data_IF_235437215280
#
_entry.id   IF_235437215280
#
_cell.length_a   1.000
_cell.length_b   1.000
_cell.length_c   1.000
_cell.angle_alpha   90.00
_cell.angle_beta   90.00
_cell.angle_gamma   90.00
#
_symmetry.space_group_name_H-M   'P 1'
#
loop_
_entity.id
_entity.type
_entity.pdbx_description
1 polymer ?
#
# COMPACT_ATOMS: atom_id res chain seq x y z
N UNK A 1 0.22 4.40 4.45
CA UNK A 1 1.79 5.00 4.85
C UNK A 1 1.95 4.54 5.98
N UNK A 2 2.75 3.55 6.35
CA UNK A 2 3.77 3.55 7.37
C UNK A 2 5.43 3.74 7.55
N UNK A 3 5.61 4.53 8.51
CA UNK A 3 7.39 5.18 8.80
C UNK A 3 7.90 4.90 9.85
N UNK A 4 9.04 4.86 9.96
CA UNK A 4 10.22 3.87 10.89
C UNK A 4 11.15 4.60 11.56
N UNK A 5 11.06 4.74 12.38
CA UNK A 5 12.21 5.33 13.15
C UNK A 5 12.99 4.16 13.93
N UNK A 6 14.25 4.59 13.65
CA UNK A 6 15.13 3.01 14.40
C UNK A 6 14.67 1.76 14.41
N UNK A 7 14.23 1.60 13.02
CA UNK A 7 13.78 -0.16 12.70
C UNK A 7 12.55 -0.11 13.15
N UNK A 8 12.15 0.77 14.47
CA UNK A 8 10.60 0.61 14.75
C UNK A 8 9.50 1.64 14.18
N UNK A 9 8.18 1.18 14.13
CA UNK A 9 6.98 1.83 13.68
C UNK A 9 6.69 2.92 13.92
N UNK A 10 6.68 4.71 13.70
CA UNK A 10 6.28 5.53 14.25
C UNK A 10 4.88 5.95 14.90
N UNK A 11 4.23 5.84 16.11
CA UNK A 11 3.02 5.80 16.35
C UNK A 11 2.51 7.08 16.44
N UNK A 12 1.19 6.95 15.39
CA UNK A 12 0.34 8.60 15.21
C UNK A 12 -0.93 7.55 14.80
N UNK A 13 -1.94 8.92 14.79
CA UNK A 13 -3.21 8.52 15.16
C UNK A 13 -3.77 7.77 13.87
N UNK A 14 -3.31 7.74 12.72
CA UNK A 14 -2.93 6.63 11.75
C UNK A 14 -2.95 5.42 11.46
N UNK A 15 -2.05 5.19 12.66
CA UNK A 15 -1.65 3.60 13.07
C UNK A 15 -2.62 2.79 13.68
N UNK A 16 -1.88 1.82 13.98
CA UNK A 16 -2.79 0.49 14.85
C UNK A 16 -1.95 0.39 16.18
N UNK A 17 -1.10 0.67 16.51
CA UNK A 17 -0.13 0.32 17.64
C UNK A 17 -0.98 0.35 19.36
N UNK A 18 -1.46 -0.09 19.91
CA UNK A 18 -1.77 -0.20 21.04
C UNK A 18 -0.82 -0.66 22.24
N UNK A 19 -1.94 -0.64 23.49
CA UNK A 19 -1.19 -1.28 24.74
C UNK A 19 -2.40 -2.53 24.95
N UNK A 20 -1.92 -3.53 25.06
CA UNK A 20 -2.68 -4.45 24.85
C UNK A 20 -2.92 -5.15 26.18
N UNK A 21 -3.77 -4.87 26.93
CA UNK A 21 -4.27 -5.64 28.48
C UNK A 21 -3.53 -5.43 29.14
N UNK A 22 -3.25 -3.98 29.54
CA UNK A 22 -1.82 -3.71 30.69
C UNK A 22 -2.38 -4.10 32.19
N UNK A 23 -2.26 -4.89 32.45
CA UNK A 23 -2.44 -5.87 33.71
C UNK A 23 -0.97 -5.52 34.70
N UNK A 24 -1.58 -5.87 35.95
CA UNK A 24 -2.68 -5.24 36.65
C UNK A 24 -3.29 -3.57 37.03
N UNK A 25 -4.02 -3.03 36.55
CA UNK A 25 -5.01 -1.88 36.57
C UNK A 25 -5.74 -2.22 37.43
N UNK A 26 -5.46 -1.81 38.98
CA UNK A 26 -6.37 -1.93 40.11
C UNK A 26 -7.66 -0.80 40.46
N UNK A 27 -8.75 -1.18 40.05
CA UNK A 27 -9.88 -0.36 40.16
C UNK A 27 -10.83 -1.18 41.38
N UNK A 28 -11.56 -0.49 42.27
CA UNK A 28 -12.91 -0.64 42.94
C UNK A 28 -13.95 -0.32 42.22
N UNK A 29 -14.44 -2.05 42.38
CA UNK A 29 -15.97 -2.65 41.76
C UNK A 29 -16.90 -2.58 42.99
N UNK A 30 -18.07 -1.87 42.51
CA UNK A 30 -19.01 -1.58 43.32
C UNK A 30 -19.29 -2.98 43.76
N UNK A 31 -19.36 -2.81 45.13
CA UNK A 31 -20.19 -4.35 45.90
C UNK A 31 -21.84 -4.75 45.45
N UNK A 32 -22.29 -5.91 45.19
CA UNK A 32 -23.34 -6.28 44.97
C UNK A 32 -24.39 -6.32 46.00
N UNK A 33 -23.77 -5.89 47.40
CA UNK A 33 -24.66 -5.30 48.70
C UNK A 33 -24.44 -4.23 48.97
N UNK A 34 -25.21 -3.47 49.74
CA UNK A 34 -25.35 -1.92 49.80
C UNK A 34 -25.02 -1.29 51.04
N UNK A 35 -24.31 -2.41 51.85
CA UNK A 35 -23.45 -1.71 52.80
C UNK A 35 -21.92 -2.31 53.60
N UNK A 36 -20.60 -2.19 52.00
CA UNK A 36 -19.99 -2.35 52.60
C UNK A 36 -18.87 -1.40 51.79
N UNK A 37 -17.19 -1.35 52.15
CA UNK A 37 -16.87 0.14 51.92
C UNK A 37 -16.47 0.14 50.53
N UNK A 38 -15.87 1.31 49.90
CA UNK A 38 -15.52 2.17 48.72
C UNK A 38 -15.31 1.45 47.34
N UNK A 39 -15.08 -0.06 47.49
CA UNK A 39 -15.45 -1.34 46.50
C UNK A 39 -14.77 -2.13 47.23
N UNK A 40 -14.80 -3.49 45.89
CA UNK A 40 -14.03 -4.78 45.87
C UNK A 40 -12.46 -4.05 45.02
N UNK A 41 -11.23 -3.78 45.55
CA UNK A 41 -10.12 -3.51 44.77
C UNK A 41 -10.16 -4.80 43.82
N UNK A 42 -10.11 -4.68 42.29
CA UNK A 42 -10.48 -5.69 41.26
C UNK A 42 -9.16 -5.59 40.51
N UNK A 43 -8.03 -6.19 39.69
CA UNK A 43 -7.46 -5.96 39.02
C UNK A 43 -8.45 -6.02 37.60
N UNK A 44 -7.95 -4.94 37.01
CA UNK A 44 -8.95 -4.82 35.18
C UNK A 44 -7.49 -4.55 34.33
N UNK A 45 -7.63 -5.34 32.94
CA UNK A 45 -7.12 -4.80 32.05
C UNK A 45 -7.22 -3.38 31.32
N UNK A 46 -6.48 -3.12 31.06
CA UNK A 46 -5.86 -1.93 29.84
C UNK A 46 -6.12 -1.78 29.04
N UNK A 47 -6.52 -0.93 27.81
CA UNK A 47 -6.31 -0.94 26.77
C UNK A 47 -6.30 0.66 26.27
N UNK A 48 -5.03 1.60 25.48
CA UNK A 48 -4.88 2.18 24.82
C UNK A 48 -4.38 2.23 23.58
N UNK A 49 -5.12 3.18 22.39
CA UNK A 49 -4.91 3.15 20.93
C UNK A 49 -4.42 4.01 20.50
N UNK A 50 -3.57 3.85 19.34
CA UNK A 50 -3.46 5.08 18.51
C UNK A 50 -4.26 6.27 18.07
N UNK A 51 -5.08 5.86 17.94
CA UNK A 51 -6.51 6.15 17.39
C UNK A 51 -6.67 7.40 17.82
N UNK A 52 -6.64 7.29 19.33
CA UNK A 52 -7.15 8.07 20.30
C UNK A 52 -6.25 9.16 20.85
N UNK A 53 -5.25 9.14 19.84
CA UNK A 53 -3.94 10.38 19.96
C UNK A 53 -4.56 11.71 19.97
N UNK A 54 -4.13 12.63 20.46
CA UNK A 54 -3.97 14.38 20.57
C UNK A 54 -3.16 14.64 21.20
N UNK A 55 -3.10 16.17 20.50
CA UNK A 55 -1.46 16.87 21.25
C UNK A 55 -0.53 16.34 20.42
N UNK A 56 -0.10 15.46 19.51
CA UNK A 56 0.81 15.80 18.72
C UNK A 56 0.97 16.06 17.94
N UNK A 57 2.36 16.16 16.46
CA UNK A 57 2.87 16.74 16.00
C UNK A 57 1.46 17.82 14.99
N UNK A 58 1.86 19.24 14.91
CA UNK A 58 1.13 20.00 13.99
C UNK A 58 1.52 19.75 12.62
N UNK A 59 3.18 20.18 12.40
CA UNK A 59 3.53 20.25 11.25
C UNK A 59 3.61 19.05 10.14
N UNK A 60 4.12 18.03 10.86
CA UNK A 60 4.71 16.71 10.30
C UNK A 60 3.39 15.54 10.42
N UNK A 61 2.84 15.07 9.19
CA UNK A 61 1.59 14.11 9.43
C UNK A 61 2.06 12.62 8.79
N UNK A 62 1.57 11.58 9.12
CA UNK A 62 1.83 10.34 8.96
C UNK A 62 0.34 9.76 8.30
N UNK A 63 0.32 9.60 7.12
CA UNK A 63 -1.33 8.76 6.91
C UNK A 63 -2.18 10.45 7.10
N UNK A 64 -2.53 11.69 6.44
CA UNK A 64 -2.70 12.69 7.00
C UNK A 64 -3.13 13.09 8.52
N UNK A 65 -2.48 11.89 9.12
CA UNK A 65 -2.86 12.45 10.88
C UNK A 65 -1.61 13.03 11.74
N UNK A 66 -1.52 13.32 12.74
CA UNK A 66 -0.70 13.47 14.01
C UNK A 66 -0.41 12.64 14.58
N UNK A 67 1.13 13.04 14.73
CA UNK A 67 2.00 11.90 15.06
C UNK A 67 2.64 12.32 16.71
N UNK A 68 2.20 11.16 17.31
CA UNK A 68 2.83 10.94 18.68
C UNK A 68 4.14 11.23 19.16
N UNK A 69 4.24 12.15 20.01
CA UNK A 69 5.80 13.18 20.87
C UNK A 69 5.66 13.09 22.57
N UNK A 70 7.17 13.25 23.00
CA UNK A 70 7.26 12.67 24.36
C UNK A 70 6.57 14.17 24.78
N UNK A 71 6.47 13.76 25.41
CA UNK A 71 5.47 14.85 27.15
C UNK A 71 4.49 15.76 26.01
N UNK A 72 4.59 15.74 25.16
CA UNK A 72 3.30 16.80 24.27
C UNK A 72 2.06 15.96 23.89
N UNK A 73 1.86 14.77 23.23
CA UNK A 73 1.18 14.02 22.92
C UNK A 73 0.58 13.06 23.76
N UNK A 74 -0.90 12.71 24.00
CA UNK A 74 -1.26 11.92 24.85
C UNK A 74 -2.72 10.97 24.26
N UNK A 75 -3.00 9.72 24.45
CA UNK A 75 -4.38 9.20 24.11
C UNK A 75 -5.56 9.60 24.91
N UNK A 76 -6.42 10.29 24.47
CA UNK A 76 -7.47 10.71 24.59
C UNK A 76 -8.29 9.60 25.81
N UNK A 77 -8.44 8.40 25.92
CA UNK A 77 -8.82 7.78 26.27
C UNK A 77 -8.32 6.38 26.88
N UNK A 78 -8.54 5.50 27.51
CA UNK A 78 -8.20 4.22 27.80
C UNK A 78 -9.71 3.44 27.97
N UNK A 79 -9.56 1.92 27.68
CA UNK A 79 -10.64 1.15 27.94
C UNK A 79 -10.56 -0.27 28.98
N UNK A 80 -11.30 -1.05 29.20
CA UNK A 80 -11.34 -2.20 29.90
C UNK A 80 -11.50 -2.41 31.18
N UNK A 81 -11.31 -1.00 31.97
CA UNK A 81 -11.41 -0.73 33.87
C UNK A 81 -12.93 -0.02 33.85
N UNK A 82 -13.85 0.05 32.72
CA UNK A 82 -15.07 0.44 33.09
C UNK A 82 -16.27 -0.10 34.22
N UNK A 83 -15.75 -1.44 34.49
CA UNK A 83 -16.13 -1.82 35.29
C UNK A 83 -15.76 -1.75 36.82
N UNK A 84 -14.80 -1.33 36.96
CA UNK A 84 -14.49 -0.47 38.52
C UNK A 84 -14.83 0.90 38.59
N UNK A 85 -16.37 1.37 38.72
CA UNK A 85 -16.67 2.42 39.02
C UNK A 85 -16.94 2.98 40.16
N UNK A 86 -16.55 2.42 41.03
CA UNK A 86 -16.95 2.83 42.43
C UNK A 86 -16.61 4.13 42.76
N UNK A 87 -16.80 4.31 43.88
CA UNK A 87 -16.70 6.06 44.43
C UNK A 87 -14.80 6.25 43.92
N UNK A 88 -14.53 5.57 44.92
CA UNK A 88 -12.80 5.32 44.42
C UNK A 88 -12.53 4.68 43.56
N UNK A 89 -12.53 4.58 42.17
CA UNK A 89 -12.11 4.49 40.92
C UNK A 89 -10.46 3.91 41.10
N UNK A 90 -9.70 4.17 40.18
CA UNK A 90 -8.18 3.10 40.47
C UNK A 90 -7.82 3.40 41.69
N UNK A 91 -7.02 2.43 42.09
CA UNK A 91 -6.88 2.59 43.44
C UNK A 91 -5.51 4.28 43.57
N UNK A 92 -4.64 3.88 42.43
CA UNK A 92 -3.71 5.21 42.55
C UNK A 92 -4.01 6.69 41.91
N UNK A 93 -4.86 6.31 41.06
CA UNK A 93 -5.43 7.91 40.46
C UNK A 93 -6.89 8.25 40.31
N UNK A 94 -7.51 7.47 41.12
CA UNK A 94 -9.25 7.77 41.25
C UNK A 94 -9.82 7.53 39.91
N UNK A 95 -9.12 7.58 39.20
CA UNK A 95 -9.83 7.79 37.51
C UNK A 95 -9.60 6.11 36.58
N UNK A 96 -10.95 5.64 36.11
CA UNK A 96 -10.86 5.02 34.85
C UNK A 96 -11.24 5.36 33.95
N UNK A 97 -10.74 4.57 32.31
CA UNK A 97 -11.04 5.44 30.89
C UNK A 97 -9.86 6.46 31.24
N UNK A 98 -8.98 6.92 32.16
CA UNK A 98 -8.48 8.05 31.82
C UNK A 98 -7.36 8.36 30.31
N UNK A 99 -6.09 9.18 30.72
CA UNK A 99 -5.50 9.71 29.35
C UNK A 99 -4.28 8.14 29.74
N UNK A 100 -3.79 8.14 28.41
CA UNK A 100 -2.90 7.33 28.17
C UNK A 100 -1.16 8.00 27.86
N UNK A 101 -0.29 8.03 28.15
CA UNK A 101 1.17 8.83 28.34
C UNK A 101 1.94 8.07 28.12
N UNK A 102 3.17 8.20 27.13
CA UNK A 102 4.13 7.40 27.14
C UNK A 102 5.39 7.79 27.77
N UNK A 103 6.26 6.56 27.71
CA UNK A 103 7.24 6.59 28.84
C UNK A 103 8.86 6.51 27.96
N UNK A 104 8.60 5.99 26.98
CA UNK A 104 9.85 5.89 26.11
C UNK A 104 9.46 6.42 24.19
N UNK A 105 10.62 7.05 23.69
CA UNK A 105 10.80 6.74 22.65
C UNK A 105 11.84 7.45 22.06
N UNK A 106 12.20 7.68 20.64
CA UNK A 106 13.51 7.69 19.98
C UNK A 106 14.43 8.49 20.62
N UNK A 107 15.55 8.47 20.39
CA UNK A 107 16.73 9.15 20.61
C UNK A 107 16.82 10.24 20.40
N UNK A 108 17.04 9.65 19.03
CA UNK A 108 18.01 10.50 17.57
C UNK A 108 16.39 11.41 16.61
N UNK A 109 15.14 10.37 16.75
CA UNK A 109 14.43 10.83 15.51
C UNK A 109 13.67 11.83 16.18
N UNK A 110 13.33 13.04 15.81
CA UNK A 110 12.24 14.07 15.98
C UNK A 110 11.34 14.18 15.37
N UNK A 111 10.28 14.67 15.35
CA UNK A 111 9.25 15.28 14.50
C UNK A 111 8.77 16.89 15.49
N UNK A 112 8.42 18.09 15.04
CA UNK A 112 7.98 19.39 15.75
C UNK A 112 9.18 19.48 16.47
N UNK A 113 10.66 19.10 16.64
CA UNK A 113 11.70 19.45 17.50
C UNK A 113 11.38 18.16 18.56
N UNK A 114 10.60 17.62 18.75
CA UNK A 114 10.29 16.65 20.05
C UNK A 114 10.62 15.05 19.39
N UNK A 115 10.80 14.58 20.61
CA UNK A 115 11.22 13.10 20.44
C UNK A 115 10.01 12.18 19.62
N UNK A 116 9.42 11.33 18.95
CA UNK A 116 8.35 10.59 18.72
C UNK A 116 8.91 8.96 19.18
N UNK A 117 7.50 9.10 19.67
CA UNK A 117 7.08 7.21 20.30
C UNK A 117 6.96 6.42 18.84
N UNK A 118 7.18 5.28 19.93
CA UNK A 118 7.52 3.82 18.62
C UNK A 118 7.07 2.58 19.00
N UNK A 119 6.62 2.21 18.14
CA UNK A 119 6.28 0.55 18.10
C UNK A 119 7.64 -0.11 19.69
N UNK A 120 7.13 -0.75 20.20
CA UNK A 120 7.92 -1.19 21.49
C UNK A 120 8.62 -0.58 22.45
N UNK A 121 7.97 0.95 22.08
CA UNK A 121 8.29 1.77 23.37
C UNK A 121 7.17 1.61 24.58
N UNK A 122 7.42 2.13 25.72
CA UNK A 122 6.38 1.52 27.31
C UNK A 122 5.79 2.89 27.03
N UNK A 123 4.26 2.46 27.42
CA UNK A 123 3.65 3.53 27.80
C UNK A 123 2.49 3.51 29.03
N UNK A 124 1.87 4.29 29.87
CA UNK A 124 1.12 3.73 30.94
C UNK A 124 -0.32 4.28 30.78
N UNK A 125 -1.79 3.85 31.20
CA UNK A 125 -2.65 4.43 31.46
C UNK A 125 -3.70 5.02 32.63
N UNK A 126 -4.85 5.43 32.10
CA UNK A 126 -5.90 5.87 33.34
C UNK A 126 -4.78 7.27 34.67
N UNK A 127 -4.47 7.74 33.28
CA UNK A 127 -3.60 9.36 34.27
C UNK A 127 -4.86 10.09 34.77
N UNK A 128 -3.99 11.22 35.58
CA UNK A 128 -4.41 12.37 36.53
C UNK A 128 -3.33 13.22 35.99
N UNK A 129 -2.36 13.26 35.15
CA UNK A 129 -1.47 14.09 34.48
C UNK A 129 -0.30 14.90 35.99
N UNK A 130 0.72 13.48 36.23
CA UNK A 130 1.46 12.99 35.87
C UNK A 130 1.42 11.43 35.85
N UNK A 131 0.72 11.50 37.24
CA UNK A 131 0.42 10.05 37.65
C UNK A 131 -0.23 9.01 36.89
N UNK A 132 -0.01 7.65 36.74
CA UNK A 132 -0.86 6.72 36.05
C UNK A 132 -1.28 5.91 36.93
N UNK A 133 -2.14 5.30 36.25
CA UNK A 133 -2.95 4.00 37.00
C UNK A 133 -2.75 2.78 37.69
N UNK A 134 -0.84 2.49 36.58
CA UNK A 134 -0.41 0.93 37.33
C UNK A 134 1.11 1.67 36.48
N UNK A 135 1.39 0.25 36.11
CA UNK A 135 2.70 -0.13 35.85
C UNK A 135 3.16 0.16 34.10
N UNK A 136 4.04 0.76 33.42
CA UNK A 136 3.76 1.02 32.36
C UNK A 136 4.26 -0.49 31.87
N UNK A 137 3.02 -0.32 30.36
CA UNK A 137 3.44 -1.76 29.68
C UNK A 137 4.25 -1.81 28.08
N UNK A 138 4.46 -2.15 27.19
CA UNK A 138 4.73 -2.14 25.85
C UNK A 138 3.79 -1.71 25.16
N UNK A 139 3.73 -0.61 24.24
CA UNK A 139 3.09 -0.34 23.04
C UNK A 139 3.52 -1.69 21.91
N UNK A 140 2.47 -2.21 21.10
CA UNK A 140 2.64 -3.82 20.64
C UNK A 140 1.95 -3.29 19.21
N UNK A 141 2.14 -2.83 17.72
CA UNK A 141 1.32 -2.67 16.68
C UNK A 141 1.10 -4.41 16.20
N UNK A 142 0.68 -4.15 14.84
CA UNK A 142 0.74 -5.09 14.03
C UNK A 142 1.27 -4.77 13.60
N UNK A 143 2.41 -5.38 13.00
CA UNK A 143 3.21 -5.41 12.37
C UNK A 143 3.13 -5.03 10.92
N UNK A 144 3.50 -4.01 10.06
CA UNK A 144 3.53 -3.54 9.10
C UNK A 144 3.96 -4.26 7.98
N UNK A 145 3.36 -5.23 7.65
CA UNK A 145 3.93 -6.07 6.46
C UNK A 145 3.53 -5.14 5.18
N UNK A 146 4.47 -4.97 4.29
CA UNK A 146 4.34 -3.98 3.10
C UNK A 146 4.15 -5.54 2.51
N UNK A 147 3.53 -5.58 1.51
CA UNK A 147 3.56 -6.99 0.88
C UNK A 147 4.41 -6.87 -0.22
N UNK A 148 5.46 -5.76 0.03
CA UNK A 148 7.00 -6.21 -0.83
C UNK A 148 8.00 -6.50 0.66
N UNK A 149 7.39 -6.90 1.58
CA UNK A 149 8.69 -6.93 2.89
C UNK A 149 9.63 -7.64 2.68
N UNK A 150 10.68 -7.21 2.53
CA UNK A 150 12.09 -7.88 2.35
C UNK A 150 12.48 -7.92 0.62
N UNK A 151 11.49 -7.70 -0.03
CA UNK A 151 12.19 -7.14 -1.48
C UNK A 151 12.95 -5.43 -1.81
N UNK A 152 13.81 -5.60 -1.95
CA UNK A 152 14.29 -4.64 -2.73
C UNK A 152 13.69 -3.68 -4.08
N UNK A 153 13.47 -2.05 -3.75
CA UNK A 153 13.19 -1.38 -5.26
C UNK A 153 13.90 -1.74 -6.26
N UNK A 154 14.16 -3.14 -6.96
CA UNK A 154 14.37 -2.71 -8.26
C UNK A 154 14.02 -2.76 -9.29
N UNK A 155 14.44 -1.56 -10.23
CA UNK A 155 13.38 -1.14 -11.27
C UNK A 155 14.46 -0.99 -12.54
N UNK A 156 14.89 -1.44 -13.32
CA UNK A 156 15.53 -1.75 -14.37
C UNK A 156 15.60 -2.01 -15.85
N UNK A 157 16.35 -2.89 -16.78
CA UNK A 157 15.73 -3.71 -17.30
C UNK A 157 15.71 -5.59 -17.05
N UNK A 158 15.04 -5.74 -17.75
CA UNK A 158 15.13 -7.56 -17.64
C UNK A 158 16.02 -8.63 -17.45
N UNK A 159 17.13 -8.03 -18.11
CA UNK A 159 18.22 -8.43 -17.89
C UNK A 159 19.17 -7.72 -17.06
N UNK A 160 19.33 -6.89 -16.18
CA UNK A 160 19.98 -6.15 -15.32
C UNK A 160 19.19 -7.06 -14.17
N UNK A 161 18.03 -6.68 -13.83
CA UNK A 161 17.38 -7.23 -12.45
C UNK A 161 16.75 -8.78 -12.21
N UNK A 162 16.55 -9.84 -13.45
CA UNK A 162 16.07 -10.60 -12.99
C UNK A 162 16.38 -11.69 -12.12
N UNK A 163 17.62 -12.38 -12.54
CA UNK A 163 18.43 -13.03 -11.42
C UNK A 163 18.72 -12.31 -10.13
N UNK A 164 18.79 -11.26 -9.90
CA UNK A 164 18.92 -10.77 -8.56
C UNK A 164 17.37 -10.51 -7.89
N UNK A 165 16.56 -10.10 -8.77
CA UNK A 165 15.06 -10.27 -8.32
C UNK A 165 14.70 -11.88 -7.83
N UNK A 166 14.95 -12.20 -8.54
CA UNK A 166 15.08 -14.26 -7.96
C UNK A 166 15.25 -14.52 -6.82
N UNK A 167 16.84 -14.22 -6.82
CA UNK A 167 17.68 -14.12 -5.71
C UNK A 167 17.23 -13.47 -4.13
N UNK A 168 16.50 -12.57 -4.51
CA UNK A 168 15.72 -11.59 -3.29
C UNK A 168 14.22 -12.57 -3.22
N UNK A 169 13.53 -13.37 -3.64
CA UNK A 169 12.46 -14.21 -3.74
C UNK A 169 11.64 -13.45 -4.75
N UNK A 170 11.95 -12.35 -4.63
CA UNK A 170 10.88 -11.68 -5.89
C UNK A 170 10.97 -12.44 -7.28
N UNK A 171 9.72 -11.91 -8.07
CA UNK A 171 9.68 -12.25 -9.63
C UNK A 171 10.10 -10.66 -10.79
N UNK A 172 10.90 -10.68 -11.60
CA UNK A 172 10.85 -9.28 -12.23
C UNK A 172 9.80 -9.44 -13.24
N UNK A 173 8.82 -8.40 -12.95
CA UNK A 173 7.76 -8.19 -13.72
C UNK A 173 8.00 -7.21 -14.89
N UNK A 174 7.71 -7.35 -16.12
CA UNK A 174 7.87 -6.44 -17.29
C UNK A 174 6.67 -5.26 -17.25
N UNK A 175 7.00 -4.08 -16.97
CA UNK A 175 5.56 -3.04 -16.26
C UNK A 175 5.30 -2.42 -17.87
N UNK A 176 5.67 -2.37 -18.53
CA UNK A 176 5.05 -2.34 -20.26
C UNK A 176 5.20 -3.96 -20.36
N UNK A 177 3.97 -4.65 -20.97
CA UNK A 177 4.15 -6.47 -21.47
C UNK A 177 4.37 -6.56 -22.35
N UNK A 178 5.74 -7.22 -22.56
CA UNK A 178 6.32 -7.24 -23.97
C UNK A 178 5.65 -7.83 -25.07
N UNK A 179 4.24 -8.29 -24.71
CA UNK A 179 3.64 -8.41 -25.92
C UNK A 179 3.32 -7.23 -26.84
N UNK A 180 2.93 -5.91 -26.04
CA UNK A 180 2.48 -4.81 -26.69
C UNK A 180 3.17 -4.34 -27.65
N UNK A 181 5.15 -4.78 -27.48
CA UNK A 181 6.14 -4.67 -28.94
C UNK A 181 5.94 -5.46 -29.92
N UNK A 182 5.38 -6.55 -29.65
CA UNK A 182 5.22 -7.00 -30.70
C UNK A 182 4.35 -8.33 -31.46
N UNK A 183 4.04 -8.60 -32.70
CA UNK A 183 3.47 -9.47 -33.62
C UNK A 183 3.29 -10.65 -33.52
N UNK A 184 4.53 -11.71 -33.03
CA UNK A 184 4.91 -13.12 -33.18
C UNK A 184 4.00 -13.52 -32.10
N UNK A 185 4.53 -14.96 -31.59
CA UNK A 185 4.56 -15.67 -30.13
C UNK A 185 5.90 -14.66 -29.00
N UNK A 186 5.50 -15.64 -28.02
CA UNK A 186 6.43 -15.38 -27.20
C UNK A 186 7.88 -15.76 -27.88
N UNK A 187 8.06 -17.03 -28.12
CA UNK A 187 9.11 -17.57 -28.78
C UNK A 187 9.66 -16.77 -29.89
N UNK A 188 9.11 -16.12 -30.38
CA UNK A 188 9.59 -15.09 -30.78
C UNK A 188 9.49 -13.36 -31.03
N UNK A 189 10.20 -13.07 -29.64
CA UNK A 189 9.68 -12.05 -28.80
C UNK A 189 11.15 -10.94 -29.46
N UNK A 190 12.14 -11.65 -29.86
CA UNK A 190 13.42 -11.32 -30.38
C UNK A 190 13.87 -11.15 -31.66
N UNK A 191 12.62 -11.83 -32.20
CA UNK A 191 12.86 -11.09 -33.70
C UNK A 191 12.61 -10.02 -34.33
N UNK A 192 13.45 -9.45 -34.93
CA UNK A 192 13.38 -7.97 -35.28
C UNK A 192 12.22 -7.45 -36.25
N UNK A 193 11.86 -8.75 -36.84
CA UNK A 193 10.92 -8.70 -38.04
C UNK A 193 9.28 -8.62 -37.58
N UNK A 194 9.57 -9.67 -36.06
CA UNK A 194 8.17 -9.02 -35.40
C UNK A 194 7.79 -8.18 -34.31
N UNK A 195 8.85 -7.03 -34.41
CA UNK A 195 9.22 -6.32 -32.90
C UNK A 195 9.02 -4.81 -33.98
N UNK A 196 7.83 -3.74 -32.67
CA UNK A 196 7.92 -2.29 -33.40
C UNK A 196 9.41 -1.86 -33.61
N UNK A 197 9.18 -1.34 -34.61
CA UNK A 197 10.87 -0.32 -34.49
C UNK A 197 10.53 0.52 -33.38
N UNK A 198 12.22 0.84 -32.85
CA UNK A 198 12.55 1.28 -31.70
C UNK A 198 12.05 0.85 -30.63
N UNK A 199 10.94 -0.29 -30.19
CA UNK A 199 10.59 -0.93 -28.93
C UNK A 199 11.77 -1.66 -28.50
N UNK A 200 11.81 -1.54 -26.96
CA UNK A 200 12.61 -2.98 -26.31
C UNK A 200 12.88 -3.78 -26.64
N UNK A 201 13.65 -4.99 -26.66
CA UNK A 201 13.32 -6.36 -26.38
C UNK A 201 12.77 -6.75 -25.51
N UNK A 202 13.04 -8.25 -25.00
CA UNK A 202 12.70 -8.81 -24.10
C UNK A 202 13.67 -8.69 -23.18
N UNK A 203 14.62 -8.71 -23.15
CA UNK A 203 15.78 -8.16 -21.99
C UNK A 203 15.86 -6.77 -21.75
N UNK A 204 15.94 -5.96 -22.14
CA UNK A 204 15.56 -4.36 -22.13
C UNK A 204 14.32 -4.21 -21.65
N UNK A 205 13.41 -4.53 -21.78
CA UNK A 205 11.75 -4.52 -21.15
C UNK A 205 12.19 -3.82 -19.81
N UNK A 206 11.78 -2.95 -19.30
CA UNK A 206 11.67 -1.96 -17.99
C UNK A 206 11.02 -3.08 -17.58
N UNK A 207 11.71 -3.43 -16.11
CA UNK A 207 10.77 -4.42 -15.24
C UNK A 207 10.86 -3.75 -14.01
N UNK A 208 9.96 -4.39 -12.90
CA UNK A 208 9.95 -4.18 -11.54
C UNK A 208 10.46 -5.32 -10.94
N UNK A 209 10.58 -5.52 -9.70
CA UNK A 209 11.09 -6.88 -8.75
C UNK A 209 9.80 -6.51 -7.80
N UNK A 210 8.84 -7.62 -8.06
CA UNK A 210 7.73 -7.74 -7.22
C UNK A 210 8.00 -9.00 -6.41
N UNK A 211 7.13 -8.51 -5.34
CA UNK A 211 6.29 -10.00 -3.95
C UNK A 211 5.53 -11.06 -5.15
N UNK A 212 5.44 -12.33 -4.97
CA UNK A 212 4.44 -13.31 -5.69
C UNK A 212 3.10 -12.61 -5.37
N UNK A 213 2.51 -12.12 -4.52
CA UNK A 213 1.25 -11.58 -4.15
C UNK A 213 1.54 -10.23 -5.19
N UNK A 214 2.27 -9.23 -5.38
CA UNK A 214 2.25 -7.94 -6.22
C UNK A 214 1.99 -8.51 -7.44
N UNK A 215 3.05 -10.04 -8.09
CA UNK A 215 3.05 -9.98 -9.72
C UNK A 215 1.61 -10.12 -10.20
N UNK A 216 1.20 -10.83 -9.28
CA UNK A 216 0.06 -11.86 -9.74
C UNK A 216 -0.97 -10.79 -9.32
N UNK A 217 -1.06 -9.67 -8.57
CA UNK A 217 -2.44 -8.43 -8.75
C UNK A 217 -1.53 -7.72 -9.74
N UNK A 218 -0.72 -7.31 -10.26
CA UNK A 218 -0.41 -6.04 -11.55
C UNK A 218 -1.18 -6.98 -12.79
N UNK A 219 -0.65 -8.35 -12.87
CA UNK A 219 -1.23 -9.32 -14.44
C UNK A 219 -2.66 -9.22 -14.26
N UNK A 220 -3.71 -9.01 -13.36
CA UNK A 220 -5.20 -8.71 -13.17
C UNK A 220 -5.74 -7.37 -13.95
N UNK A 221 -4.58 -6.58 -13.24
CA UNK A 221 -4.89 -5.01 -13.44
C UNK A 221 -4.78 -4.74 -14.79
N UNK A 222 -3.30 -5.13 -15.71
CA UNK A 222 -2.52 -4.57 -16.57
C UNK A 222 -3.49 -5.40 -17.59
N UNK A 223 -4.04 -7.00 -17.26
CA UNK A 223 -4.99 -7.04 -18.02
C UNK A 223 -6.24 -6.38 -18.19
N UNK A 224 -6.82 -5.99 -17.32
CA UNK A 224 -8.52 -4.92 -17.83
C UNK A 224 -8.00 -3.98 -18.28
N UNK A 225 -6.88 -3.34 -17.91
CA UNK A 225 -6.36 -2.16 -18.52
C UNK A 225 -6.62 -2.25 -20.25
N UNK A 226 -5.78 -3.23 -20.33
CA UNK A 226 -4.89 -3.76 -21.45
C UNK A 226 -6.05 -3.85 -22.99
N UNK A 227 -7.34 -4.53 -22.32
CA UNK A 227 -8.08 -5.29 -22.74
C UNK A 227 -8.98 -3.96 -22.89
N UNK A 228 -9.67 -3.00 -21.65
CA UNK A 228 -9.86 -1.85 -22.68
C UNK A 228 -9.94 -1.40 -23.43
N UNK A 229 -8.45 -1.07 -23.98
CA UNK A 229 -7.92 -0.25 -24.89
C UNK A 229 -8.29 -1.09 -25.97
N UNK A 230 -7.73 -2.37 -26.23
CA UNK A 230 -8.11 -3.09 -27.17
C UNK A 230 -9.43 -3.34 -27.84
N UNK A 231 -10.75 -2.95 -26.89
CA UNK A 231 -12.04 -2.88 -27.58
C UNK A 231 -12.42 -1.72 -27.01
N UNK A 232 -12.24 -0.65 -27.00
CA UNK A 232 -12.71 0.97 -27.33
C UNK A 232 -13.80 0.97 -27.96
N UNK A 233 -13.34 0.57 -29.47
CA UNK A 233 -13.97 0.69 -30.56
C UNK A 233 -15.73 -0.41 -30.15
N UNK A 234 -15.64 -1.32 -29.66
CA UNK A 234 -16.60 -2.29 -29.36
C UNK A 234 -17.61 -1.68 -27.95
N UNK A 235 -18.22 -0.62 -28.25
CA UNK A 235 -18.73 0.09 -26.77
C UNK A 235 -20.41 0.47 -27.79
N UNK A 236 -21.38 0.78 -26.71
CA UNK A 236 -22.43 1.12 -27.21
C UNK A 236 -22.45 2.71 -26.91
N UNK A 237 -23.31 3.52 -27.56
CA UNK A 237 -23.04 4.73 -27.56
C UNK A 237 -23.32 5.50 -25.50
N UNK A 238 -23.36 5.11 -25.00
CA UNK A 238 -23.50 5.18 -23.49
C UNK A 238 -21.70 4.17 -23.06
N UNK A 239 -20.94 4.07 -24.11
CA UNK A 239 -19.52 3.80 -23.43
C UNK A 239 -19.67 1.89 -22.90
N UNK A 240 -20.88 1.52 -22.54
CA UNK A 240 -21.04 0.38 -22.27
C UNK A 240 -20.66 -0.94 -23.40
N UNK A 241 -19.61 -2.42 -23.13
CA UNK A 241 -19.10 -3.01 -23.71
C UNK A 241 -20.27 -3.75 -24.54
N UNK A 242 -20.52 -3.75 -26.19
CA UNK A 242 -21.48 -4.39 -26.75
C UNK A 242 -21.25 -6.23 -26.46
N UNK A 243 -22.62 -7.13 -26.67
CA UNK A 243 -23.12 -7.91 -26.66
C UNK A 243 -23.28 -8.82 -27.71
N UNK A 244 -23.26 -10.19 -27.85
CA UNK A 244 -23.94 -10.76 -28.80
C UNK A 244 -23.47 -10.55 -29.78
N UNK A 245 -24.37 -10.92 -31.03
CA UNK A 245 -24.24 -10.48 -32.79
C UNK A 245 -23.54 -8.85 -33.11
N UNK A 246 -24.10 -7.83 -31.82
CA UNK A 246 -23.53 -6.63 -32.10
C UNK A 246 -22.07 -6.21 -32.08
N UNK A 247 -21.72 -6.94 -30.50
CA UNK A 247 -20.29 -7.20 -30.54
C UNK A 247 -19.48 -8.12 -31.83
N UNK A 248 -19.98 -9.15 -32.33
CA UNK A 248 -19.21 -10.24 -33.39
C UNK A 248 -19.32 -9.30 -34.67
N UNK A 249 -20.28 -8.33 -35.26
CA UNK A 249 -20.11 -7.56 -36.34
C UNK A 249 -18.94 -6.48 -35.69
N UNK A 250 -19.00 -5.92 -34.31
CA UNK A 250 -18.41 -4.50 -34.48
C UNK A 250 -16.79 -5.21 -34.59
N UNK A 251 -16.92 -5.95 -33.94
CA UNK A 251 -14.84 -7.10 -33.53
C UNK A 251 -14.28 -7.15 -34.78
N UNK A 252 -15.75 -8.16 -36.06
CA UNK A 252 -14.99 -7.94 -37.39
C UNK A 252 -14.58 -7.00 -38.10
N UNK A 253 -15.47 -5.95 -38.08
CA UNK A 253 -15.21 -4.37 -38.49
C UNK A 253 -13.81 -3.95 -37.95
N UNK A 254 -13.26 -4.10 -36.63
CA UNK A 254 -12.43 -3.42 -35.91
C UNK A 254 -11.64 -4.18 -36.81
N UNK A 255 -11.04 -5.93 -36.27
CA UNK A 255 -10.27 -6.76 -37.45
C UNK A 255 -9.92 -6.44 -38.36
N UNK A 256 -10.46 -6.00 -39.33
CA UNK A 256 -9.95 -5.40 -40.72
C UNK A 256 -9.73 -3.90 -41.10
N UNK A 257 -10.04 -3.24 -39.91
CA UNK A 257 -9.38 -1.94 -39.81
C UNK A 257 -8.04 -1.65 -38.87
N UNK A 258 -7.81 -3.09 -37.96
CA UNK A 258 -6.56 -3.35 -37.54
C UNK A 258 -6.69 -2.65 -35.94
N UNK A 259 -8.00 -2.25 -35.37
CA UNK A 259 -8.24 -1.26 -34.52
C UNK A 259 -7.86 -2.49 -32.84
N UNK A 260 -8.78 -3.68 -33.49
CA UNK A 260 -9.06 -4.57 -32.25
C UNK A 260 -8.00 -4.89 -31.63
N UNK A 261 -7.66 -5.09 -30.82
CA UNK A 261 -6.80 -5.39 -29.86
C UNK A 261 -5.39 -5.09 -29.65
N UNK A 262 -5.12 -3.63 -30.92
CA UNK A 262 -4.52 -2.38 -30.41
C UNK A 262 -4.65 -1.16 -29.36
N UNK A 263 -3.83 -0.42 -29.20
CA UNK A 263 -3.77 0.80 -28.78
C UNK A 263 -3.03 2.15 -29.20
N UNK A 264 -2.95 2.92 -28.83
CA UNK A 264 -1.37 4.07 -28.92
C UNK A 264 -0.48 3.76 -28.01
N UNK A 265 0.72 3.88 -28.44
CA UNK A 265 2.27 3.73 -27.08
C UNK A 265 1.45 4.72 -26.04
N UNK A 266 0.73 5.55 -25.85
CA UNK A 266 0.62 6.78 -24.97
C UNK A 266 -0.22 5.79 -23.90
N UNK A 267 -1.47 5.36 -24.80
CA UNK A 267 -2.59 4.82 -23.63
C UNK A 267 -2.24 3.59 -23.42
N UNK A 268 -1.19 2.73 -23.87
CA UNK A 268 -0.64 1.41 -23.71
C UNK A 268 0.41 1.86 -22.29
N UNK A 269 1.15 2.98 -22.52
CA UNK A 269 2.15 3.41 -21.41
C UNK A 269 1.15 3.89 -20.11
N UNK A 270 0.59 4.34 -20.00
CA UNK A 270 -0.35 5.29 -19.33
C UNK A 270 -0.93 4.56 -18.50
N UNK A 271 -1.89 2.94 -19.00
CA UNK A 271 -2.15 1.78 -17.95
C UNK A 271 -1.33 1.49 -17.77
N UNK A 272 0.01 0.66 -18.16
CA UNK A 272 1.07 0.58 -17.52
C UNK A 272 1.33 0.89 -15.93
N UNK A 273 1.62 2.65 -16.29
CA UNK A 273 2.07 3.31 -15.16
C UNK A 273 1.39 3.37 -13.90
N UNK A 274 -0.72 3.16 -14.42
CA UNK A 274 -1.66 3.31 -13.73
C UNK A 274 -1.51 2.27 -13.00
N UNK A 275 -1.39 0.76 -12.93
CA UNK A 275 -1.36 -0.24 -12.69
C UNK A 275 -0.60 -0.21 -11.48
N UNK A 276 0.47 0.13 -11.33
CA UNK A 276 1.42 0.38 -10.30
C UNK A 276 1.14 1.02 -8.84
N UNK A 277 -0.01 1.80 -9.43
CA UNK A 277 -0.69 2.64 -7.90
C UNK A 277 -1.53 1.53 -7.52
N UNK A 278 -1.89 0.58 -7.80
CA UNK A 278 -2.45 -0.45 -7.17
C UNK A 278 -1.41 -1.32 -6.18
N UNK A 279 -0.51 -1.41 -6.53
CA UNK A 279 0.61 -2.53 -6.14
C UNK A 279 0.48 -1.80 -4.54
N UNK A 280 0.95 -2.49 -3.14
CA UNK A 280 1.38 -2.10 -2.54
C UNK A 280 3.12 -1.98 -2.18
N UNK A 281 3.46 -1.11 -2.45
CA UNK A 281 4.50 -0.74 -2.98
C UNK A 281 4.82 0.76 -2.37
N UNK A 282 6.29 1.03 -1.88
CA UNK A 282 6.34 2.18 -1.65
C UNK A 282 6.34 3.35 -2.74
N UNK A 283 5.70 4.43 -2.37
CA UNK A 283 5.60 5.96 -3.22
C UNK A 283 6.81 6.28 -3.84
N UNK A 284 8.09 6.13 -3.52
CA UNK A 284 9.12 6.47 -3.73
C UNK A 284 9.47 5.28 -4.94
N UNK A 285 9.53 3.87 -5.06
CA UNK A 285 9.46 2.71 -5.51
C UNK A 285 8.35 2.38 -7.06
N UNK A 286 7.02 3.21 -6.57
CA UNK A 286 5.99 3.02 -7.63
C UNK A 286 6.82 4.82 -8.95
N UNK A 287 7.15 6.10 -8.26
CA UNK A 287 8.29 6.87 -8.54
C UNK A 287 9.15 6.51 -9.37
N UNK A 288 9.74 5.63 -9.07
CA UNK A 288 10.67 5.14 -9.68
C UNK A 288 10.42 4.36 -10.92
N UNK A 289 9.71 3.69 -10.80
CA UNK A 289 9.03 2.63 -12.05
C UNK A 289 8.26 3.38 -13.18
N UNK A 290 7.61 4.41 -12.65
CA UNK A 290 7.13 5.32 -13.94
C UNK A 290 7.49 6.17 -14.56
N UNK A 291 9.14 6.60 -13.30
CA UNK A 291 9.79 7.19 -14.58
C UNK A 291 10.67 6.45 -14.80
N UNK A 292 11.28 4.93 -14.99
CA UNK A 292 11.47 4.51 -15.65
C UNK A 292 10.93 3.88 -17.11
N UNK A 293 9.72 3.81 -17.21
CA UNK A 293 8.30 3.60 -18.12
C UNK A 293 8.85 4.69 -19.25
N UNK A 294 8.46 6.03 -18.60
CA UNK A 294 8.39 7.25 -19.62
C UNK A 294 9.90 7.66 -19.90
N UNK A 295 10.93 6.90 -19.39
CA UNK A 295 12.52 7.25 -20.11
C UNK A 295 12.14 6.21 -21.42
N UNK A 296 11.86 5.15 -21.00
CA UNK A 296 11.69 3.85 -22.14
C UNK A 296 10.44 3.80 -23.23
N UNK A 297 9.49 4.77 -22.77
CA UNK A 297 8.56 4.95 -24.17
C UNK A 297 9.28 6.10 -24.58
N UNK A 298 9.77 7.05 -24.53
CA UNK A 298 10.19 8.32 -25.92
C UNK A 298 11.45 7.64 -26.80
N UNK A 299 11.31 6.12 -26.88
CA UNK A 299 11.79 5.78 -28.11
C UNK A 299 10.75 5.11 -29.50
N UNK A 300 9.39 5.22 -28.62
CA UNK A 300 8.32 5.40 -29.63
C UNK A 300 7.71 6.54 -30.04
N UNK A 301 6.59 7.06 -30.97
CA UNK A 301 6.00 7.97 -31.37
C UNK A 301 4.79 7.59 -30.61
N UNK A 302 3.98 8.80 -30.01
CA UNK A 302 3.11 8.84 -28.89
C UNK A 302 1.58 8.12 -29.49
N UNK A 303 1.68 8.11 -30.38
CA UNK A 303 0.70 7.52 -31.62
C UNK A 303 0.94 6.05 -31.97
N UNK A 304 1.92 5.62 -32.34
CA UNK A 304 2.61 4.04 -32.70
C UNK A 304 1.69 2.97 -31.91
N UNK A 305 0.96 2.20 -32.48
CA UNK A 305 0.16 1.28 -32.70
C UNK A 305 0.82 -0.01 -31.91
N UNK A 306 0.68 -0.43 -30.63
CA UNK A 306 0.97 -1.34 -29.86
C UNK A 306 -0.27 -1.91 -29.87
N UNK A 307 0.18 -3.74 -29.49
CA UNK A 307 -0.73 -4.58 -28.87
C UNK A 307 -0.99 -4.53 -27.88
N UNK A 308 -2.43 -4.29 -27.67
CA UNK A 308 -2.99 -5.04 -26.16
C UNK A 308 -3.78 -6.45 -25.75
N UNK A 309 -4.38 -7.17 -26.71
CA UNK A 309 -4.76 -8.47 -26.60
C UNK A 309 -3.56 -9.04 -26.43
N UNK A 310 -4.14 -10.45 -25.70
CA UNK A 310 -3.35 -11.34 -25.25
C UNK A 310 -3.56 -12.80 -27.03
N UNK A 311 -4.14 -12.80 -27.65
CA UNK A 311 -5.00 -12.99 -29.14
C UNK A 311 -3.68 -12.30 -30.04
N UNK A 312 -2.83 -13.12 -31.05
CA UNK A 312 -2.14 -12.50 -32.05
C UNK A 312 -3.10 -11.39 -32.72
N UNK A 313 -2.08 -10.13 -33.34
CA UNK A 313 -2.62 -9.26 -33.70
C UNK A 313 -3.11 -9.71 -35.68
N UNK A 314 -4.54 -8.93 -35.87
CA UNK A 314 -4.92 -9.34 -36.85
C UNK A 314 -3.62 -8.76 -38.20
N UNK A 315 -3.80 -9.08 -39.33
CA UNK A 315 -3.24 -8.77 -40.29
C UNK A 315 -3.27 -7.22 -40.71
N UNK A 316 -4.10 -6.45 -40.67
CA UNK A 316 -4.19 -4.92 -40.61
C UNK A 316 -3.54 -4.61 -39.52
N UNK A 317 -3.60 -5.36 -38.34
CA UNK A 317 -3.21 -4.55 -36.70
C UNK A 317 -1.85 -4.36 -37.19
N UNK A 318 -1.16 -5.92 -37.69
CA UNK A 318 0.33 -6.16 -37.90
C UNK A 318 0.86 -5.46 -39.16
N UNK A 319 -0.04 -4.55 -39.77
CA UNK A 319 0.41 -3.39 -40.97
C UNK A 319 0.69 -2.41 -40.20
N UNK A 320 -0.33 -1.88 -38.53
CA UNK A 320 -0.20 -0.89 -38.32
C UNK A 320 0.95 -0.71 -37.27
N UNK A 321 1.20 -2.15 -36.65
CA UNK A 321 2.09 -2.01 -35.75
C UNK A 321 3.38 -1.76 -36.07
N UNK A 322 3.73 -1.89 -37.79
CA UNK A 322 4.86 -2.35 -38.26
C UNK A 322 5.02 -0.95 -39.05
N UNK A 323 4.10 -0.06 -39.44
CA UNK A 323 3.98 1.16 -39.93
C UNK A 323 4.51 2.41 -39.44
N UNK A 324 5.14 3.32 -39.20
CA UNK A 324 5.34 4.54 -38.97
C UNK A 324 4.65 5.40 -39.16
#
# INVERSE_FOLDING_TARGET
MTVFANGLEVSCKAQANKVIAAFPYVAFTPPQTPATPPGVPVPYPTFGMDSDTDKGTSTVKIGGETVNQKNKSYYSKCTGDEAGCAPKKNIITSKITGKEYAHAWSNDVKMDGEPVNRFSDIASNDHTSPQGGGPPMIRAGRPGTKANAGIECMVGSYDDIADKCNEAGGEAHHIVPDKAYRTGTRDQADDPKKRVAGAPTLGEGVCICLSPKNHDKIHEAEREGMDAIGKAGAVDAKGKPLKGEALKKKKEQLKKSGEWGTGTSEEVHDVAKSTLDELDLSPECIRKAKRAVTKQSKTLDGDQTLRTSNALPSRAAKGRMMNR
#
